data_IF_876151464652
#
_entry.id   IF_876151464652
#
_cell.length_a   1.000
_cell.length_b   1.000
_cell.length_c   1.000
_cell.angle_alpha   90.00
_cell.angle_beta   90.00
_cell.angle_gamma   90.00
#
_symmetry.space_group_name_H-M   'P 1'
#
loop_
_entity.id
_entity.type
_entity.pdbx_description
1 polymer ?
#
# COMPACT_ATOMS: atom_id res chain seq x y z
N UNK A 1 -41.54 -12.62 -14.19
CA UNK A 1 -40.36 -11.78 -13.95
C UNK A 1 -40.22 -10.24 -14.32
N UNK A 2 -39.89 -9.37 -13.37
CA UNK A 2 -40.86 -8.11 -13.46
C UNK A 2 -39.71 -7.41 -14.91
N UNK A 3 -40.19 -6.57 -16.02
CA UNK A 3 -39.42 -6.07 -16.56
C UNK A 3 -38.53 -4.94 -16.24
N UNK A 4 -37.60 -4.83 -15.71
CA UNK A 4 -36.74 -3.41 -15.07
C UNK A 4 -36.70 -2.78 -16.21
N UNK A 5 -37.12 -1.56 -16.58
CA UNK A 5 -36.34 -0.55 -17.18
C UNK A 5 -35.41 0.18 -17.23
N UNK A 6 -34.97 0.79 -17.85
CA UNK A 6 -33.38 1.04 -17.57
C UNK A 6 -32.98 2.15 -16.42
N UNK A 7 -34.50 2.84 -16.26
CA UNK A 7 -35.03 4.08 -15.63
C UNK A 7 -34.78 3.81 -14.42
N UNK A 8 -34.35 2.43 -14.14
CA UNK A 8 -33.85 1.86 -12.72
C UNK A 8 -33.15 1.03 -12.14
N UNK A 9 -32.41 0.68 -13.97
CA UNK A 9 -31.61 -0.05 -13.57
C UNK A 9 -29.99 0.92 -13.48
N UNK A 10 -30.12 2.02 -14.31
CA UNK A 10 -29.08 3.06 -14.37
C UNK A 10 -29.06 3.55 -12.40
N UNK A 11 -30.16 4.23 -11.84
CA UNK A 11 -29.91 4.62 -10.36
C UNK A 11 -29.38 3.18 -9.64
N UNK A 12 -29.41 2.15 -9.74
CA UNK A 12 -28.93 1.13 -8.76
C UNK A 12 -27.21 0.82 -9.42
N UNK A 13 -27.32 1.05 -10.66
CA UNK A 13 -25.96 0.73 -11.14
C UNK A 13 -25.01 1.85 -10.37
N UNK A 14 -25.27 3.61 -10.10
CA UNK A 14 -24.74 4.17 -9.79
C UNK A 14 -24.66 4.23 -7.98
N UNK A 15 -25.90 3.68 -7.32
CA UNK A 15 -25.96 3.11 -5.92
C UNK A 15 -24.72 2.09 -5.63
N UNK A 16 -24.32 1.22 -6.98
CA UNK A 16 -23.56 0.23 -6.54
C UNK A 16 -22.13 0.72 -6.70
N UNK A 17 -21.77 1.60 -7.63
CA UNK A 17 -20.54 2.18 -7.87
C UNK A 17 -19.80 2.87 -6.73
N UNK A 18 -20.95 3.44 -6.48
CA UNK A 18 -20.87 4.40 -5.05
C UNK A 18 -20.28 3.89 -3.95
N UNK A 19 -20.68 2.97 -3.59
CA UNK A 19 -20.74 2.06 -2.45
C UNK A 19 -19.51 0.90 -2.64
N UNK A 20 -19.14 0.71 -3.56
CA UNK A 20 -17.90 -0.04 -4.34
C UNK A 20 -16.82 1.00 -4.07
N UNK A 21 -16.61 2.61 -4.44
CA UNK A 21 -15.78 3.09 -4.26
C UNK A 21 -15.93 4.16 -2.63
N UNK A 22 -16.54 3.74 -1.97
CA UNK A 22 -17.00 3.90 -0.61
C UNK A 22 -16.02 2.85 0.44
N UNK A 23 -16.11 1.49 -0.02
CA UNK A 23 -15.49 0.62 0.49
C UNK A 23 -13.94 0.00 0.42
N UNK A 24 -13.68 1.28 -0.68
CA UNK A 24 -12.38 1.05 -1.06
C UNK A 24 -11.50 2.31 -0.43
N UNK A 25 -10.39 1.52 0.70
CA UNK A 25 -9.53 2.30 1.64
C UNK A 25 -8.83 3.14 0.55
N UNK A 26 -8.90 4.86 0.72
CA UNK A 26 -8.16 6.01 0.20
C UNK A 26 -6.68 6.14 1.07
N UNK A 27 -5.92 6.11 0.76
CA UNK A 27 -4.38 6.36 1.67
C UNK A 27 -3.72 7.61 0.85
N UNK A 28 -3.18 8.60 1.53
CA UNK A 28 -2.91 9.90 1.27
C UNK A 28 -1.37 9.14 0.67
N UNK A 29 -1.09 10.55 -0.17
CA UNK A 29 0.36 10.37 -0.96
C UNK A 29 1.24 10.18 0.54
N UNK A 30 1.36 11.50 0.94
CA UNK A 30 2.21 11.15 2.31
C UNK A 30 2.42 9.73 2.79
N UNK A 31 0.72 8.84 3.16
CA UNK A 31 1.53 7.84 3.94
C UNK A 31 2.30 6.85 3.14
N UNK A 32 1.60 6.73 1.81
CA UNK A 32 2.25 5.78 0.65
C UNK A 32 3.74 6.21 0.90
N UNK A 33 4.12 7.64 0.34
CA UNK A 33 5.52 8.16 0.40
C UNK A 33 6.42 7.31 1.72
N UNK A 34 5.43 7.45 2.73
CA UNK A 34 6.45 6.95 4.02
C UNK A 34 6.57 5.50 4.10
N UNK A 35 5.46 4.72 3.49
CA UNK A 35 5.36 3.35 3.27
C UNK A 35 6.03 2.48 2.61
N UNK A 36 6.62 3.39 1.34
CA UNK A 36 8.11 2.95 0.53
C UNK A 36 8.97 3.57 1.33
N UNK A 37 9.10 4.42 1.45
CA UNK A 37 10.87 4.52 2.31
C UNK A 37 11.10 3.81 2.70
N UNK A 38 9.74 3.54 4.33
CA UNK A 38 10.29 1.94 5.39
C UNK A 38 10.60 0.54 4.71
N UNK A 39 9.63 0.39 3.37
CA UNK A 39 10.13 -0.65 2.82
C UNK A 39 11.23 -0.81 2.21
N UNK A 40 12.17 0.15 1.86
CA UNK A 40 13.60 0.51 1.34
C UNK A 40 14.59 0.80 1.98
N UNK A 41 14.37 0.58 3.62
CA UNK A 41 15.19 0.32 4.97
C UNK A 41 14.85 -0.55 5.49
N UNK A 42 14.08 -1.33 5.22
CA UNK A 42 13.99 -2.78 5.97
C UNK A 42 14.43 -3.77 4.52
N UNK A 43 15.30 -4.80 5.15
CA UNK A 43 15.15 -6.14 4.31
C UNK A 43 14.54 -6.99 3.36
N UNK A 44 14.73 -6.82 1.88
CA UNK A 44 13.53 -6.92 0.98
C UNK A 44 14.03 -8.28 0.55
N UNK A 45 14.16 -8.98 1.08
CA UNK A 45 13.56 -10.92 0.54
C UNK A 45 13.24 -11.55 0.11
N UNK A 46 11.43 -11.69 1.02
CA UNK A 46 10.57 -11.96 0.64
C UNK A 46 9.18 -11.20 0.93
N UNK A 47 8.25 -11.28 0.50
CA UNK A 47 6.45 -10.45 0.98
C UNK A 47 6.36 -11.07 2.70
N UNK A 48 6.36 -12.39 3.51
CA UNK A 48 6.29 -11.95 4.98
C UNK A 48 7.52 -11.25 5.63
N UNK A 49 8.80 -11.72 5.38
CA UNK A 49 9.86 -11.13 6.17
C UNK A 49 9.44 -9.24 6.28
N UNK A 50 9.27 -8.80 4.36
CA UNK A 50 8.97 -7.23 4.34
C UNK A 50 8.20 -6.42 5.51
N UNK A 51 6.51 -7.59 5.31
CA UNK A 51 5.83 -7.32 6.07
C UNK A 51 5.88 -7.13 7.65
N UNK A 52 6.55 -8.08 7.98
CA UNK A 52 6.86 -8.22 9.42
C UNK A 52 8.32 -7.16 9.86
N UNK A 53 9.12 -6.93 8.97
CA UNK A 53 10.36 -5.81 9.15
C UNK A 53 9.59 -4.42 9.09
N UNK A 54 8.48 -4.14 7.88
CA UNK A 54 7.70 -2.96 8.26
C UNK A 54 6.92 -2.54 9.74
N UNK A 55 6.21 -3.77 9.69
CA UNK A 55 5.47 -3.65 11.07
C UNK A 55 6.66 -3.10 12.53
N UNK A 56 7.25 -3.81 12.29
CA UNK A 56 8.44 -3.80 13.91
C UNK A 56 8.72 -2.46 13.54
N UNK A 57 9.20 -1.88 12.06
CA UNK A 57 10.01 -1.08 12.20
C UNK A 57 8.99 0.32 12.19
N UNK A 58 7.83 0.59 12.12
CA UNK A 58 6.95 1.74 12.39
C UNK A 58 6.46 1.49 13.80
N UNK A 59 6.03 0.16 14.58
CA UNK A 59 5.61 -0.04 15.76
C UNK A 59 6.69 0.12 16.64
N UNK A 60 7.93 -0.10 16.45
CA UNK A 60 8.92 -0.48 17.53
C UNK A 60 9.64 1.19 17.18
N UNK A 61 9.26 2.01 16.31
CA UNK A 61 9.80 3.75 16.51
C UNK A 61 8.61 4.35 17.90
N UNK A 62 7.65 3.77 17.74
CA UNK A 62 6.65 4.26 19.07
C UNK A 62 7.17 4.24 20.39
N UNK A 63 8.51 5.57 20.61
CA UNK A 63 8.78 5.34 21.97
C UNK A 63 7.88 6.06 23.19
N UNK A 64 7.90 5.84 24.20
CA UNK A 64 6.62 6.60 25.37
C UNK A 64 6.95 7.73 25.30
N UNK A 65 7.91 8.54 24.96
CA UNK A 65 7.90 9.94 24.65
C UNK A 65 8.06 10.11 23.51
N UNK A 66 7.42 9.65 22.25
CA UNK A 66 7.61 9.66 20.55
C UNK A 66 6.14 10.92 20.73
N UNK A 67 6.52 12.03 20.61
CA UNK A 67 5.69 12.95 20.19
C UNK A 67 4.35 12.98 19.31
N UNK A 68 4.52 12.24 18.23
CA UNK A 68 3.38 11.48 17.61
C UNK A 68 3.79 10.04 17.39
N UNK A 69 2.33 8.81 18.05
CA UNK A 69 2.26 8.00 17.83
C UNK A 69 2.11 7.58 16.56
N UNK A 70 2.22 6.60 15.58
CA UNK A 70 1.94 6.21 14.15
C UNK A 70 1.66 4.78 14.54
N UNK A 71 0.84 4.16 13.74
CA UNK A 71 0.36 2.81 13.83
C UNK A 71 0.13 2.27 12.14
N UNK A 72 1.12 0.71 12.62
CA UNK A 72 0.94 0.46 11.46
C UNK A 72 -0.66 -0.03 10.51
N UNK A 73 -0.19 0.18 9.13
CA UNK A 73 -1.55 -0.01 8.41
C UNK A 73 -1.40 -1.14 7.67
N UNK A 74 -2.35 -2.32 8.02
CA UNK A 74 -1.52 -3.51 7.07
C UNK A 74 -2.23 -3.27 5.87
N UNK A 75 -2.81 -2.81 5.10
CA UNK A 75 -3.63 -2.78 3.44
C UNK A 75 -2.53 -1.79 2.93
N UNK A 76 -1.60 -0.37 3.06
CA UNK A 76 -0.83 0.09 2.32
C UNK A 76 0.07 -0.29 2.68
N UNK A 77 0.77 -1.28 3.95
CA UNK A 77 1.59 -1.97 3.55
C UNK A 77 1.65 -3.20 2.54
N UNK A 78 0.30 -4.27 2.51
CA UNK A 78 0.44 -4.69 1.67
C UNK A 78 0.50 -4.26 -0.23
N UNK A 79 0.06 -2.89 0.17
CA UNK A 79 -0.07 -2.23 -1.69
C UNK A 79 1.09 -2.05 -1.74
N UNK A 80 2.03 -1.69 -1.16
CA UNK A 80 3.68 -1.56 -1.40
C UNK A 80 4.58 -2.58 -1.81
N UNK A 81 4.12 -3.73 -0.85
CA UNK A 81 4.54 -4.94 -1.07
C UNK A 81 4.17 -5.60 -2.48
N UNK A 82 2.75 -5.68 -2.75
CA UNK A 82 2.10 -5.77 -3.71
C UNK A 82 3.33 -5.10 -5.27
N UNK A 83 3.37 -4.18 -5.40
CA UNK A 83 4.17 -3.11 -6.20
C UNK A 83 5.84 -3.77 -6.21
N UNK A 84 6.19 -3.96 -5.00
CA UNK A 84 7.31 -4.70 -4.96
C UNK A 84 8.45 -5.94 -5.62
N UNK A 85 6.67 -6.93 -5.08
CA UNK A 85 6.56 -8.36 -5.60
C UNK A 85 6.50 -8.35 -7.43
N UNK A 86 5.95 -7.34 -7.70
CA UNK A 86 5.73 -7.31 -9.22
C UNK A 86 6.91 -6.67 -9.71
N UNK A 87 7.98 -5.78 -9.23
CA UNK A 87 9.57 -5.81 -9.86
C UNK A 87 9.83 -7.04 -10.57
N UNK A 88 10.88 -6.83 -11.43
CA UNK A 88 11.73 -8.17 -11.99
C UNK A 88 12.33 -8.52 -10.98
N UNK A 89 13.00 -9.57 -10.87
CA UNK A 89 14.24 -10.19 -10.03
C UNK A 89 15.65 -9.05 -10.25
N UNK A 90 15.92 -8.69 -11.27
CA UNK A 90 16.83 -7.43 -11.35
C UNK A 90 16.49 -6.01 -10.99
N UNK A 91 15.06 -5.92 -10.99
CA UNK A 91 14.52 -4.63 -10.28
C UNK A 91 14.57 -4.81 -8.45
N UNK A 92 14.49 -6.06 -8.09
CA UNK A 92 14.16 -6.41 -6.82
C UNK A 92 15.57 -6.51 -6.06
N UNK A 93 16.58 -6.85 -6.89
CA UNK A 93 18.30 -6.78 -6.21
C UNK A 93 18.35 -5.16 -6.33
N UNK A 94 18.00 -4.42 -7.08
CA UNK A 94 18.54 -2.88 -7.35
C UNK A 94 17.96 -2.38 -6.18
N UNK A 95 16.70 -2.43 -5.80
CA UNK A 95 15.95 -1.96 -5.12
C UNK A 95 16.47 -2.04 -3.19
N UNK A 96 17.02 -3.83 -3.18
CA UNK A 96 17.28 -3.97 -2.17
C UNK A 96 18.71 -3.39 -1.84
N UNK A 97 19.93 -3.01 -2.98
CA UNK A 97 21.01 -2.52 -2.99
C UNK A 97 21.04 -1.12 -3.01
N UNK A 98 20.11 -0.40 -3.16
CA UNK A 98 19.73 1.29 -3.21
C UNK A 98 18.69 1.60 -2.68
N UNK A 99 18.33 2.23 -1.76
CA UNK A 99 17.33 2.55 -1.09
C UNK A 99 16.73 3.95 -2.38
N UNK A 100 17.48 5.14 -2.87
CA UNK A 100 16.99 5.74 -3.28
C UNK A 100 16.64 5.40 -4.72
N UNK A 101 17.07 4.19 -5.40
CA UNK A 101 16.69 3.08 -6.37
C UNK A 101 15.10 2.44 -6.22
N UNK A 102 15.42 1.98 -5.04
CA UNK A 102 14.17 1.04 -4.43
C UNK A 102 12.97 2.59 -4.26
N UNK A 103 12.77 3.97 -3.61
CA UNK A 103 12.24 4.65 -4.17
C UNK A 103 11.49 4.77 -5.31
N UNK A 104 12.33 5.06 -6.62
CA UNK A 104 12.54 5.24 -7.50
C UNK A 104 11.37 4.16 -8.22
N UNK A 105 11.78 2.70 -8.29
CA UNK A 105 10.85 1.80 -8.68
C UNK A 105 9.51 1.74 -8.44
N UNK A 106 9.55 1.76 -6.82
CA UNK A 106 8.25 1.89 -6.27
C UNK A 106 6.94 3.04 -6.06
N UNK A 107 8.03 3.89 -6.59
CA UNK A 107 6.83 5.02 -7.06
C UNK A 107 6.37 5.12 -8.75
N UNK A 108 7.11 4.53 -9.48
CA UNK A 108 6.83 4.53 -11.14
C UNK A 108 5.90 3.31 -11.47
N UNK A 109 6.26 2.26 -10.54
CA UNK A 109 5.04 1.22 -11.07
C UNK A 109 4.10 1.01 -10.12
N UNK A 110 3.84 1.86 -10.10
CA UNK A 110 2.26 2.06 -8.90
C UNK A 110 1.28 1.60 -9.69
#
# INVERSE_FOLDING_TARGET
MAKVGPKFIVPVIIVLACLAWWLVPHYDAEEEAYYVSVLCAVPQQNEHQIYNAMNNAIEGSNSDYALQKIHFIPGLAKRVITVWKNLTPDQQQLAASNNTQCQHLLTHNK
#
